data_IF_238179342839
#
_entry.id   IF_238179342839
#
_cell.length_a   1.000
_cell.length_b   1.000
_cell.length_c   1.000
_cell.angle_alpha   90.00
_cell.angle_beta   90.00
_cell.angle_gamma   90.00
#
_symmetry.space_group_name_H-M   'P 1'
#
loop_
_entity.id
_entity.type
_entity.pdbx_description
1 polymer ?
#
# COMPACT_ATOMS: atom_id res chain seq x y z
N UNK A 1 -3.33 1.12 -24.51
CA UNK A 1 -2.50 1.76 -25.37
C UNK A 1 -1.09 2.19 -24.76
N UNK A 2 0.14 1.30 -25.45
CA UNK A 2 1.51 1.56 -25.02
C UNK A 2 1.75 3.87 -25.22
N UNK A 3 2.00 4.09 -23.64
CA UNK A 3 2.18 5.53 -24.10
C UNK A 3 4.26 5.50 -23.75
N UNK A 4 4.75 6.45 -24.57
CA UNK A 4 6.05 6.54 -24.59
C UNK A 4 6.56 8.15 -23.64
N UNK A 5 7.21 7.47 -22.72
CA UNK A 5 8.24 8.86 -21.79
C UNK A 5 9.49 9.28 -22.30
N UNK A 6 9.57 10.50 -22.77
CA UNK A 6 10.60 11.10 -23.44
C UNK A 6 11.30 11.41 -21.74
N UNK A 7 12.81 11.23 -21.65
CA UNK A 7 13.92 11.77 -20.50
C UNK A 7 14.96 12.30 -21.53
N UNK A 8 15.34 13.79 -21.17
CA UNK A 8 16.40 14.75 -21.62
C UNK A 8 17.23 14.65 -20.61
N UNK A 9 18.05 13.56 -20.38
CA UNK A 9 18.89 13.60 -18.81
C UNK A 9 20.07 12.01 -18.98
N UNK A 10 21.13 12.38 -18.72
CA UNK A 10 22.25 11.68 -19.48
C UNK A 10 22.34 11.05 -17.63
N UNK A 11 21.77 11.57 -16.44
CA UNK A 11 22.58 11.09 -15.25
C UNK A 11 20.93 10.32 -15.29
N UNK A 12 19.97 10.16 -15.85
CA UNK A 12 19.10 9.65 -15.11
C UNK A 12 18.76 8.39 -16.34
N UNK A 13 19.09 8.27 -17.44
CA UNK A 13 19.41 6.88 -18.56
C UNK A 13 20.42 6.26 -18.06
N UNK A 14 21.77 6.50 -17.71
CA UNK A 14 22.79 5.75 -17.17
C UNK A 14 22.85 5.18 -15.70
N UNK A 15 21.81 5.74 -14.83
CA UNK A 15 21.91 5.54 -13.06
C UNK A 15 20.23 4.28 -13.65
N UNK A 16 19.27 4.67 -15.03
CA UNK A 16 18.27 3.39 -14.91
C UNK A 16 19.15 1.86 -15.29
N UNK A 17 20.17 2.68 -16.40
CA UNK A 17 21.09 1.25 -17.02
C UNK A 17 21.67 0.79 -15.96
N UNK A 18 22.44 1.10 -15.18
CA UNK A 18 22.70 0.46 -13.65
C UNK A 18 22.17 -0.16 -12.95
N UNK A 19 21.10 0.07 -12.56
CA UNK A 19 20.46 -0.37 -11.92
C UNK A 19 19.59 -1.73 -12.38
N UNK A 20 19.32 -1.47 -13.87
CA UNK A 20 18.94 -2.99 -14.70
C UNK A 20 19.89 -3.85 -14.54
N UNK A 21 21.08 -3.48 -14.93
CA UNK A 21 22.30 -4.84 -14.69
C UNK A 21 22.43 -5.45 -13.48
N UNK A 22 22.13 -4.53 -12.11
CA UNK A 22 22.40 -4.62 -11.52
C UNK A 22 21.26 -5.81 -10.78
N UNK A 23 20.16 -5.30 -11.21
CA UNK A 23 18.93 -6.24 -10.22
C UNK A 23 18.35 -7.53 -11.95
N UNK A 24 18.83 -7.83 -12.47
CA UNK A 24 18.52 -8.33 -13.48
C UNK A 24 17.37 -7.68 -14.03
N UNK A 25 16.80 -6.46 -14.17
CA UNK A 25 15.85 -6.31 -14.92
C UNK A 25 16.02 -5.46 -15.98
N UNK A 26 14.55 -4.68 -16.87
CA UNK A 26 14.82 -3.65 -17.64
C UNK A 26 14.84 -2.84 -17.47
N UNK A 27 15.77 -1.22 -17.91
CA UNK A 27 15.91 -0.20 -17.87
C UNK A 27 13.87 -0.01 -17.55
N UNK A 28 12.97 -0.05 -18.29
CA UNK A 28 11.71 0.43 -18.34
C UNK A 28 11.12 -0.26 -16.72
N UNK A 29 11.16 -1.44 -16.48
CA UNK A 29 10.82 -1.68 -15.40
C UNK A 29 11.70 -0.99 -14.09
N UNK A 30 12.47 -0.72 -14.06
CA UNK A 30 13.49 0.19 -13.32
C UNK A 30 13.02 1.04 -12.82
N UNK A 31 12.42 1.99 -14.03
CA UNK A 31 11.72 3.41 -14.20
C UNK A 31 10.18 3.42 -13.25
N UNK A 32 9.71 2.19 -13.81
CA UNK A 32 8.15 1.52 -13.18
C UNK A 32 7.80 1.75 -11.84
N UNK A 33 9.53 0.92 -11.23
CA UNK A 33 8.99 0.33 -9.97
C UNK A 33 9.91 1.70 -8.77
N UNK A 34 11.11 2.53 -9.52
CA UNK A 34 11.11 3.61 -9.00
C UNK A 34 9.67 4.72 -8.91
N UNK A 35 9.16 5.08 -9.86
CA UNK A 35 7.84 6.08 -9.97
C UNK A 35 6.52 5.70 -8.56
N UNK A 36 6.78 3.88 -9.09
CA UNK A 36 5.49 3.54 -7.85
C UNK A 36 6.40 3.65 -6.74
N UNK A 37 7.54 3.73 -6.30
CA UNK A 37 8.12 3.69 -5.30
C UNK A 37 7.95 5.52 -4.95
N UNK A 38 7.85 5.77 -5.22
CA UNK A 38 8.05 7.39 -5.00
C UNK A 38 6.50 7.56 -4.95
N UNK A 39 5.41 7.04 -5.98
CA UNK A 39 3.90 7.82 -5.50
C UNK A 39 3.72 7.00 -4.52
N UNK A 40 4.16 5.96 -3.77
CA UNK A 40 3.84 5.31 -2.73
C UNK A 40 3.98 6.10 -1.41
N UNK A 41 5.66 6.64 -1.51
CA UNK A 41 6.35 7.60 -0.39
C UNK A 41 5.31 8.96 -0.09
N UNK A 42 4.78 9.52 -1.70
CA UNK A 42 4.12 10.84 -0.88
C UNK A 42 2.86 10.23 -0.54
N UNK A 43 1.97 9.10 -1.25
CA UNK A 43 1.23 8.94 -0.38
C UNK A 43 0.94 9.16 1.22
N UNK A 44 0.23 9.78 2.16
CA UNK A 44 0.23 9.72 3.36
C UNK A 44 0.52 8.39 4.15
N UNK A 45 1.07 7.79 4.00
CA UNK A 45 1.77 6.06 4.48
C UNK A 45 2.20 6.38 5.42
N UNK A 46 1.71 6.32 7.12
CA UNK A 46 2.34 6.70 8.55
C UNK A 46 3.52 7.00 8.76
N UNK A 47 4.91 7.11 8.10
CA UNK A 47 5.86 8.10 8.44
C UNK A 47 5.63 9.48 8.33
N UNK A 48 4.47 9.91 7.96
CA UNK A 48 4.08 11.63 8.17
C UNK A 48 2.76 11.81 8.62
N UNK A 49 2.39 10.85 9.93
CA UNK A 49 2.11 10.85 10.84
C UNK A 49 2.39 12.12 11.60
N UNK A 50 1.66 13.25 12.13
CA UNK A 50 1.89 14.63 12.91
C UNK A 50 2.05 13.60 14.46
N UNK A 51 2.22 14.15 15.74
CA UNK A 51 2.25 13.86 16.68
C UNK A 51 0.86 13.26 16.96
N UNK A 52 -0.24 14.32 16.94
CA UNK A 52 -2.09 13.95 17.03
C UNK A 52 -1.73 13.23 16.62
N UNK A 53 -2.13 12.66 15.50
CA UNK A 53 -2.37 11.40 14.67
C UNK A 53 -1.79 10.35 14.65
N UNK A 54 -0.79 10.31 15.41
CA UNK A 54 -0.07 8.67 15.90
C UNK A 54 -0.41 8.37 17.07
N UNK A 55 -0.72 9.84 18.38
CA UNK A 55 -1.60 9.54 19.32
C UNK A 55 -3.09 8.90 18.96
N UNK A 56 -3.77 9.55 17.78
CA UNK A 56 -5.00 8.99 18.00
C UNK A 56 -4.77 7.12 17.15
N UNK A 57 -3.83 7.28 15.99
CA UNK A 57 -3.52 6.15 15.73
C UNK A 57 -3.43 4.84 17.12
N UNK A 58 -2.47 5.13 17.92
CA UNK A 58 -2.28 4.12 18.97
C UNK A 58 -3.59 4.23 20.02
N UNK A 59 -4.10 5.18 19.90
CA UNK A 59 -5.15 4.53 20.58
C UNK A 59 -6.32 3.87 20.22
N UNK A 60 -6.67 3.94 18.92
CA UNK A 60 -7.53 3.22 17.81
C UNK A 60 -7.02 1.38 18.21
N UNK A 61 -5.68 1.43 18.52
CA UNK A 61 -5.37 0.25 18.30
C UNK A 61 -5.74 -0.30 19.44
N UNK A 62 -4.82 0.26 20.34
CA UNK A 62 -5.35 -0.14 22.19
C UNK A 62 -6.50 -0.82 21.86
N UNK A 63 -8.15 0.47 21.33
CA UNK A 63 -9.19 -0.08 21.74
C UNK A 63 -9.68 -1.45 21.01
N UNK A 64 -8.88 -1.61 19.84
CA UNK A 64 -9.19 -2.99 19.12
C UNK A 64 -8.80 -4.27 19.69
N UNK A 65 -7.94 -4.24 20.27
CA UNK A 65 -7.14 -4.53 21.55
C UNK A 65 -7.64 -5.42 22.53
N UNK A 66 -8.43 -4.16 22.74
CA UNK A 66 -9.21 -4.43 24.38
C UNK A 66 -10.56 -4.82 23.60
N UNK A 67 -11.04 -4.81 22.48
CA UNK A 67 -12.55 -5.23 22.00
C UNK A 67 -12.32 -7.02 21.76
N UNK A 68 -11.00 -7.43 20.90
CA UNK A 68 -10.45 -8.69 20.90
C UNK A 68 -10.48 -9.40 21.86
N UNK A 69 -9.95 -8.87 23.04
CA UNK A 69 -9.72 -10.06 24.45
C UNK A 69 -11.06 -9.96 25.14
N UNK A 70 -12.46 -9.09 24.78
CA UNK A 70 -13.63 -9.32 24.82
C UNK A 70 -14.50 -10.23 23.83
N UNK A 71 -14.06 -10.22 22.53
CA UNK A 71 -14.99 -10.99 21.44
C UNK A 71 -15.31 -12.49 21.99
N UNK A 72 -16.15 -13.22 21.72
CA UNK A 72 -16.95 -14.27 22.28
C UNK A 72 -15.87 -15.41 21.31
N UNK A 73 -15.81 -16.49 22.25
CA UNK A 73 -15.18 -17.51 21.04
C UNK A 73 -16.18 -17.37 19.94
N UNK A 74 -15.21 -17.69 18.49
CA UNK A 74 -16.26 -17.80 17.84
C UNK A 74 -16.97 -16.59 16.70
N UNK A 75 -16.88 -15.32 17.32
CA UNK A 75 -16.82 -14.11 16.78
C UNK A 75 -16.27 -13.88 15.17
N UNK A 76 -17.19 -13.70 14.59
CA UNK A 76 -16.05 -13.42 13.39
C UNK A 76 -17.18 -12.32 12.57
N UNK A 77 -16.63 -11.45 11.88
CA UNK A 77 -17.07 -10.80 10.33
C UNK A 77 -17.60 -11.20 9.66
N UNK A 78 -17.99 -12.62 9.55
CA UNK A 78 -18.73 -13.84 8.66
C UNK A 78 -20.74 -13.56 9.03
N UNK A 79 -20.83 -12.65 7.70
CA UNK A 79 -22.04 -12.05 7.96
C UNK A 79 -22.85 -13.39 6.89
N UNK A 80 -22.42 -14.23 5.89
CA UNK A 80 -23.34 -15.08 4.81
C UNK A 80 -24.46 -15.36 5.47
N UNK A 81 -24.69 -15.79 6.71
CA UNK A 81 -26.04 -16.06 7.12
C UNK A 81 -27.36 -14.94 6.72
N UNK A 82 -26.87 -13.81 6.60
CA UNK A 82 -27.79 -12.83 6.86
C UNK A 82 -28.17 -12.12 5.12
N UNK A 83 -27.54 -13.19 4.23
CA UNK A 83 -27.30 -12.46 3.08
C UNK A 83 -27.19 -14.04 1.93
N UNK A 84 -27.81 -14.02 0.85
CA UNK A 84 -28.36 -15.10 -0.24
C UNK A 84 -26.83 -15.25 -0.57
N UNK A 85 -27.03 -15.82 -1.98
CA UNK A 85 -25.51 -16.08 -3.06
C UNK A 85 -25.23 -14.90 -3.75
N UNK A 86 -26.12 -13.85 -3.88
CA UNK A 86 -26.23 -12.86 -5.16
C UNK A 86 -25.78 -11.46 -3.88
N UNK A 87 -26.21 -11.67 -2.79
CA UNK A 87 -25.39 -10.87 -1.60
C UNK A 87 -26.78 -10.00 -1.12
N UNK A 88 -27.99 -10.35 -1.07
CA UNK A 88 -29.24 -9.91 -1.44
C UNK A 88 -29.76 -10.66 0.20
N UNK A 89 -30.22 -9.68 1.24
CA UNK A 89 -31.06 -9.91 2.77
C UNK A 89 -31.78 -10.84 2.35
N UNK A 90 -31.49 -12.01 3.33
CA UNK A 90 -32.13 -13.27 3.68
C UNK A 90 -34.06 -12.63 4.24
#
# INVERSE_FOLDING_TARGET
>A
MARQLNIRSDEAVETAKRLAKRHGLTTTEVVVQALRRLERADQPSAGQMTSDQMAHFEALLRLSEEAARQARPGATSDHRDMYDENGLPI
#
